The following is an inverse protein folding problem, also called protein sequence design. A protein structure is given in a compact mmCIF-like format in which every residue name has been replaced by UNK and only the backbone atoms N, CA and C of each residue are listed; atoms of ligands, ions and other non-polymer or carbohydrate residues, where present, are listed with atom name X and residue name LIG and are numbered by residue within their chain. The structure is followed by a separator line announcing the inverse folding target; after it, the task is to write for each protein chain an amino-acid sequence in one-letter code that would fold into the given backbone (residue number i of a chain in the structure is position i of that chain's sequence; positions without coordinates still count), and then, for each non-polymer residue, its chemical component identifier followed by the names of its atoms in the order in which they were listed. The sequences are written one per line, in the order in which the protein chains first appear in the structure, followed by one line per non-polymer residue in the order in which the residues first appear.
data_IF_274213249807
#
_entry.id   IF_274213249807
#
_cell.length_a   1.000
_cell.length_b   1.000
_cell.length_c   1.000
_cell.angle_alpha   90.00
_cell.angle_beta   90.00
_cell.angle_gamma   90.00
#
_symmetry.space_group_name_H-M   'P 1'
#
loop_
_entity.id
_entity.type
_entity.pdbx_description
1 polymer ?
#
# COMPACT_ATOMS: atom_id res chain seq x y z
N UNK A 1 -9.03 -48.89 -0.74
CA UNK A 1 -10.42 -49.65 -0.81
C UNK A 1 -11.11 -49.37 0.65
N UNK A 2 -12.26 -49.56 0.16
CA UNK A 2 -13.39 -49.71 1.36
C UNK A 2 -13.87 -48.00 1.56
N UNK A 3 -14.96 -47.23 0.65
CA UNK A 3 -16.30 -46.33 0.89
C UNK A 3 -16.78 -46.41 2.26
N UNK A 4 -17.22 -45.84 2.65
CA UNK A 4 -18.48 -45.66 3.00
C UNK A 4 -19.64 -44.39 2.62
N UNK A 5 -20.90 -45.04 2.00
CA UNK A 5 -22.00 -44.10 1.31
C UNK A 5 -22.63 -43.93 2.68
N UNK A 6 -23.33 -42.80 3.10
CA UNK A 6 -23.99 -42.19 3.68
C UNK A 6 -25.49 -41.56 2.82
N UNK A 7 -26.28 -42.53 2.88
CA UNK A 7 -27.47 -42.06 2.25
C UNK A 7 -28.63 -41.79 2.70
N UNK A 8 -29.21 -41.49 3.41
CA UNK A 8 -30.96 -40.87 3.99
C UNK A 8 -31.59 -40.34 3.66
N UNK A 9 -31.81 -39.91 2.84
CA UNK A 9 -33.34 -40.27 2.39
C UNK A 9 -34.14 -39.55 3.23
N UNK A 10 -34.74 -38.38 2.47
CA UNK A 10 -36.10 -37.91 3.19
C UNK A 10 -37.07 -36.21 2.41
N UNK A 11 -37.45 -36.06 1.46
CA UNK A 11 -38.38 -37.15 0.87
C UNK A 11 -39.17 -36.81 -0.55
N UNK A 12 -38.86 -38.17 -1.11
CA UNK A 12 -40.19 -37.60 -2.26
C UNK A 12 -41.44 -37.10 -2.33
N UNK A 13 -41.58 -36.47 -2.89
CA UNK A 13 -42.72 -36.25 -3.81
C UNK A 13 -42.74 -36.40 -5.69
N UNK A 14 -42.76 -37.49 -5.79
CA UNK A 14 -43.06 -37.73 -7.32
C UNK A 14 -44.46 -37.74 -7.17
N UNK A 15 -44.70 -36.03 -7.97
CA UNK A 15 -45.84 -35.73 -8.52
C UNK A 15 -45.77 -34.65 -9.11
N UNK A 16 -45.54 -34.44 -10.96
CA UNK A 16 -46.28 -34.71 -12.18
C UNK A 16 -45.19 -34.55 -13.08
N UNK A 17 -45.37 -36.10 -13.76
CA UNK A 17 -45.22 -36.14 -15.36
C UNK A 17 -45.90 -34.72 -16.09
N UNK A 18 -45.85 -34.13 -16.40
CA UNK A 18 -46.02 -32.65 -17.33
C UNK A 18 -44.84 -32.15 -17.94
N UNK A 19 -45.16 -32.16 -19.44
CA UNK A 19 -44.17 -31.45 -20.18
C UNK A 19 -43.96 -29.99 -19.81
N UNK A 20 -42.20 -29.61 -19.91
CA UNK A 20 -42.40 -28.04 -19.85
C UNK A 20 -40.58 -28.21 -19.03
N UNK A 21 -40.12 -28.02 -20.11
CA UNK A 21 -38.61 -27.96 -19.94
C UNK A 21 -38.53 -27.11 -19.05
N UNK A 22 -37.86 -27.94 -17.84
CA UNK A 22 -37.18 -26.97 -16.63
C UNK A 22 -36.28 -25.90 -17.36
N UNK A 23 -36.91 -24.00 -17.10
CA UNK A 23 -36.25 -22.84 -17.42
C UNK A 23 -34.12 -23.82 -17.16
N UNK A 24 -33.59 -23.89 -18.39
CA UNK A 24 -32.00 -24.24 -17.28
C UNK A 24 -31.91 -22.85 -16.51
N UNK A 25 -31.73 -23.00 -15.17
CA UNK A 25 -30.98 -22.24 -14.43
C UNK A 25 -29.98 -21.26 -14.81
N UNK A 26 -29.83 -20.10 -15.34
CA UNK A 26 -28.68 -19.48 -16.10
C UNK A 26 -27.77 -19.80 -15.15
N UNK A 27 -27.24 -20.27 -14.68
CA UNK A 27 -25.59 -20.71 -14.18
C UNK A 27 -24.43 -19.39 -14.06
N UNK A 28 -24.78 -18.43 -13.39
CA UNK A 28 -24.00 -17.48 -13.29
C UNK A 28 -22.80 -17.66 -12.62
N UNK A 29 -22.19 -19.25 -12.84
CA UNK A 29 -21.09 -19.72 -12.03
C UNK A 29 -20.13 -18.93 -12.44
N UNK A 30 -19.42 -18.50 -14.26
CA UNK A 30 -18.35 -17.95 -14.48
C UNK A 30 -18.20 -16.57 -13.70
N UNK A 31 -19.66 -15.99 -13.80
CA UNK A 31 -19.69 -14.47 -12.98
C UNK A 31 -18.96 -14.39 -11.70
N UNK A 32 -19.82 -15.55 -10.90
CA UNK A 32 -19.70 -15.45 -9.73
C UNK A 32 -18.21 -16.25 -9.33
N UNK A 33 -17.32 -16.47 -10.34
CA UNK A 33 -15.71 -16.63 -10.41
C UNK A 33 -15.52 -15.33 -10.30
N UNK A 34 -15.76 -14.64 -11.00
CA UNK A 34 -14.85 -12.85 -11.78
C UNK A 34 -15.07 -12.37 -10.80
N UNK A 35 -16.32 -12.48 -9.64
CA UNK A 35 -16.25 -11.91 -8.17
C UNK A 35 -15.05 -12.25 -7.30
N UNK A 36 -14.95 -13.28 -6.99
CA UNK A 36 -14.33 -14.00 -6.40
C UNK A 36 -13.22 -13.57 -6.18
N UNK A 37 -12.30 -13.68 -7.93
CA UNK A 37 -11.20 -13.33 -8.08
C UNK A 37 -11.05 -12.13 -8.17
N UNK A 38 -12.07 -10.76 -8.29
CA UNK A 38 -11.23 -9.73 -7.93
C UNK A 38 -11.35 -8.90 -7.16
N UNK A 39 -11.97 -9.82 -5.84
CA UNK A 39 -12.04 -9.40 -4.42
C UNK A 39 -10.52 -9.76 -3.47
N UNK A 40 -10.28 -11.55 -4.63
CA UNK A 40 -8.88 -11.49 -4.36
C UNK A 40 -7.70 -10.78 -4.54
N UNK A 41 -7.99 -9.73 -5.99
CA UNK A 41 -7.00 -9.22 -6.24
C UNK A 41 -7.35 -7.51 -5.91
N UNK A 42 -8.04 -7.30 -5.01
CA UNK A 42 -8.83 -5.47 -4.68
C UNK A 42 -7.94 -6.38 -3.16
N UNK A 43 -7.87 -7.55 -2.09
CA UNK A 43 -7.39 -7.82 -1.02
C UNK A 43 -5.77 -6.70 -1.26
N UNK A 44 -5.38 -8.26 -1.86
CA UNK A 44 -3.55 -7.59 -2.22
C UNK A 44 -3.10 -6.25 -2.82
N UNK A 45 -4.48 -5.59 -3.90
CA UNK A 45 -3.84 -4.53 -3.58
C UNK A 45 -4.31 -3.36 -2.44
N UNK A 46 -5.35 -3.79 -1.55
CA UNK A 46 -5.41 -3.05 -0.62
C UNK A 46 -4.21 -3.13 0.55
N UNK A 47 -3.62 -4.28 0.47
CA UNK A 47 -2.60 -4.68 1.54
C UNK A 47 -1.33 -4.26 1.24
N UNK A 48 -0.91 -4.01 -0.15
CA UNK A 48 0.05 -3.14 -1.45
C UNK A 48 0.28 -1.91 -0.59
N UNK A 49 -1.29 -0.92 -0.87
CA UNK A 49 -1.04 0.19 -0.60
C UNK A 49 -1.26 0.45 0.73
N UNK A 50 -1.53 -0.40 2.22
CA UNK A 50 -1.17 0.29 3.26
C UNK A 50 0.25 -0.15 3.37
N UNK A 51 0.88 -1.23 2.76
CA UNK A 51 2.83 -1.24 2.71
C UNK A 51 2.91 -0.09 2.21
N UNK A 52 2.70 0.51 1.02
CA UNK A 52 3.33 1.96 0.76
C UNK A 52 2.50 2.87 1.86
N UNK A 53 1.91 3.16 2.44
CA UNK A 53 1.36 3.85 3.40
C UNK A 53 2.50 4.11 4.22
N UNK A 54 2.45 2.59 4.99
CA UNK A 54 3.78 2.60 5.86
C UNK A 54 5.46 3.47 5.45
N UNK A 55 5.38 2.84 4.45
CA UNK A 55 7.10 3.31 3.60
C UNK A 55 7.21 4.97 3.95
N UNK A 56 5.95 5.02 2.74
CA UNK A 56 5.88 7.07 3.60
C UNK A 56 5.60 7.29 4.48
N UNK A 57 5.42 7.00 5.58
CA UNK A 57 5.25 7.19 6.77
C UNK A 57 6.66 7.22 7.63
N UNK A 58 7.28 5.98 7.54
CA UNK A 58 8.52 5.69 8.00
C UNK A 58 9.57 7.18 7.20
N UNK A 59 9.51 7.20 6.08
CA UNK A 59 10.57 8.25 5.21
C UNK A 59 10.22 9.69 5.60
N UNK A 60 8.66 10.27 5.75
CA UNK A 60 8.67 10.95 6.33
C UNK A 60 9.49 11.30 7.91
N UNK A 61 9.04 10.12 8.47
CA UNK A 61 9.89 10.39 10.04
C UNK A 61 11.65 10.43 9.78
N UNK A 62 12.13 9.93 9.02
CA UNK A 62 13.39 9.77 8.98
C UNK A 62 13.85 11.06 8.02
N UNK A 63 12.80 11.63 7.71
CA UNK A 63 13.13 13.43 7.02
C UNK A 63 13.17 14.21 8.25
N UNK A 64 12.16 13.97 9.42
CA UNK A 64 11.92 14.80 10.56
C UNK A 64 12.92 14.68 11.32
N UNK A 65 13.51 13.35 11.22
CA UNK A 65 15.09 13.51 12.39
C UNK A 65 15.91 13.67 11.32
N UNK A 66 16.42 13.89 10.22
CA UNK A 66 17.07 14.41 9.21
C UNK A 66 16.88 15.87 9.39
N UNK A 67 16.22 16.50 9.39
CA UNK A 67 16.04 18.16 9.42
C UNK A 67 16.19 18.32 10.94
N UNK A 68 15.45 17.85 11.71
CA UNK A 68 16.31 18.15 13.45
C UNK A 68 17.79 17.70 13.57
N UNK A 69 18.21 16.87 12.76
CA UNK A 69 19.95 17.07 13.07
C UNK A 69 20.55 18.48 12.03
N UNK A 70 20.43 18.40 11.02
CA UNK A 70 20.38 19.83 10.44
C UNK A 70 20.45 20.97 11.01
N UNK A 71 19.24 21.27 11.87
CA UNK A 71 18.98 22.64 12.23
C UNK A 71 19.79 22.65 13.51
N UNK A 72 20.21 21.29 14.35
CA UNK A 72 21.58 21.34 15.34
C UNK A 72 22.59 21.72 14.86
N UNK A 73 23.22 20.80 13.78
CA UNK A 73 24.39 21.43 12.93
C UNK A 73 24.68 22.64 12.44
N UNK A 74 23.92 23.27 12.22
CA UNK A 74 23.84 24.86 11.98
C UNK A 74 24.06 25.55 13.00
N UNK A 75 23.02 25.33 14.34
CA UNK A 75 22.91 25.95 15.28
C UNK A 75 24.35 25.43 15.95
N UNK A 76 25.03 24.41 15.75
CA UNK A 76 26.68 24.29 16.95
C UNK A 76 27.22 24.89 15.53
N UNK A 77 27.33 25.13 14.06
CA UNK A 77 28.18 25.62 13.37
C UNK A 77 27.86 27.44 13.70
N UNK A 78 26.95 27.76 13.76
CA UNK A 78 26.80 29.48 14.33
C UNK A 78 27.45 29.69 15.62
N UNK A 79 27.28 29.10 16.37
CA UNK A 79 28.15 28.84 17.86
C UNK A 79 29.61 28.70 17.76
N UNK A 80 30.08 27.75 17.02
CA UNK A 80 31.51 27.68 16.99
C UNK A 80 32.33 28.56 16.22
N UNK A 81 31.28 29.02 15.09
CA UNK A 81 31.69 30.61 14.61
C UNK A 81 32.03 31.81 15.17
N UNK A 82 30.86 31.78 16.09
CA UNK A 82 30.91 32.71 17.19
C UNK A 82 31.80 32.95 18.19
N UNK A 83 31.86 31.51 18.76
CA UNK A 83 33.27 31.39 19.61
C UNK A 83 34.60 31.09 18.77
N UNK A 84 34.93 31.48 17.79
CA UNK A 84 36.28 31.42 16.92
C UNK A 84 37.30 32.62 17.38
N UNK A 85 37.73 32.48 18.25
CA UNK A 85 38.69 33.10 18.68
C UNK A 85 39.87 33.18 17.64
N UNK A 86 40.87 34.44 17.16
CA UNK A 86 41.61 34.28 16.44
C UNK A 86 42.59 33.32 16.14
N UNK A 87 42.60 32.52 16.83
CA UNK A 87 44.11 31.28 17.06
C UNK A 87 43.31 30.35 15.90
N UNK A 88 43.90 29.43 15.88
CA UNK A 88 44.34 28.29 14.55
C UNK A 88 43.69 26.85 15.23
N UNK A 89 43.13 26.94 16.83
CA UNK A 89 42.06 25.63 16.95
C UNK A 89 40.90 26.21 17.10
N UNK A 90 40.74 27.14 17.41
CA UNK A 90 39.43 27.80 17.68
C UNK A 90 39.11 27.94 15.45
N UNK A 91 39.68 28.33 15.20
CA UNK A 91 39.39 28.44 13.60
C UNK A 91 38.98 27.19 13.12
N UNK A 92 39.93 25.47 13.24
CA UNK A 92 39.39 24.81 12.67
C UNK A 92 38.07 23.92 13.42
N UNK A 93 37.97 24.16 14.70
CA UNK A 93 36.73 23.65 15.22
C UNK A 93 35.37 24.19 14.36
N UNK A 94 35.64 25.98 14.14
CA UNK A 94 34.30 26.34 13.60
C UNK A 94 34.41 25.44 11.95
N UNK A 95 35.61 25.46 11.34
CA UNK A 95 35.66 24.50 10.15
C UNK A 95 34.80 23.31 9.78
N UNK A 96 35.03 22.61 10.98
CA UNK A 96 35.07 20.98 11.23
C UNK A 96 33.34 21.37 11.68
N UNK A 97 32.65 22.30 12.14
CA UNK A 97 31.08 22.20 13.14
C UNK A 97 30.42 23.00 11.32
N UNK A 98 30.96 23.66 10.57
CA UNK A 98 30.32 23.96 8.93
C UNK A 98 30.49 22.65 8.34
N UNK A 99 31.54 21.80 7.73
CA UNK A 99 31.13 20.58 7.34
C UNK A 99 30.68 20.02 8.10
N UNK A 100 30.34 18.98 9.39
CA UNK A 100 29.27 18.55 9.65
C UNK A 100 27.43 19.36 9.44
N UNK A 101 27.64 20.51 9.33
CA UNK A 101 26.34 21.17 9.28
C UNK A 101 25.87 20.84 7.64
N UNK A 102 27.17 21.21 6.56
CA UNK A 102 27.23 20.57 5.11
C UNK A 102 26.46 19.22 5.24
N UNK A 103 27.31 18.71 5.74
CA UNK A 103 26.96 17.04 5.83
C UNK A 103 25.41 16.91 6.02
N UNK A 104 25.12 17.52 7.42
CA UNK A 104 23.23 17.37 7.59
C UNK A 104 22.79 17.81 6.63
N UNK A 105 22.89 19.31 5.86
CA UNK A 105 21.81 19.56 5.17
C UNK A 105 22.45 18.56 3.77
N UNK A 106 22.97 17.67 3.42
CA UNK A 106 22.97 16.61 2.47
C UNK A 106 22.67 15.70 2.72
N UNK A 107 22.38 14.94 4.13
CA UNK A 107 21.07 14.24 4.37
C UNK A 107 19.97 14.26 4.41
N UNK A 108 19.94 15.73 4.99
CA UNK A 108 17.99 16.00 4.59
C UNK A 108 17.74 15.84 3.29
N UNK A 109 18.88 16.85 2.10
CA UNK A 109 18.07 16.86 0.93
C UNK A 109 18.20 14.96 0.07
N UNK A 110 19.18 14.44 1.21
CA UNK A 110 18.58 13.15 0.30
C UNK A 110 17.54 12.55 0.86
N UNK A 111 16.95 12.11 2.18
CA UNK A 111 15.60 12.17 3.01
C UNK A 111 14.32 12.38 2.22
N UNK A 112 14.36 13.73 1.54
CA UNK A 112 13.64 14.59 0.77
C UNK A 112 13.39 13.76 -0.12
N UNK A 113 14.67 13.37 -1.04
CA UNK A 113 13.89 12.49 -2.23
C UNK A 113 13.84 11.40 -2.23
N UNK A 114 14.09 10.41 -0.80
CA UNK A 114 13.35 9.71 -0.40
C UNK A 114 11.69 9.52 -0.33
N UNK A 115 11.69 10.29 0.22
CA UNK A 115 9.84 10.64 0.48
C UNK A 115 9.46 10.75 -0.57
N UNK A 116 10.15 11.78 -1.82
CA UNK A 116 9.51 11.77 -3.02
C UNK A 116 9.44 10.56 -3.51
N UNK A 117 9.85 9.86 -3.76
CA UNK A 117 10.70 8.63 -4.43
C UNK A 117 9.04 7.35 -3.79
N UNK A 118 8.97 7.18 -1.96
CA UNK A 118 8.00 6.55 -1.42
C UNK A 118 6.74 7.10 -2.17
N UNK A 119 6.28 9.01 -2.27
CA UNK A 119 5.18 9.27 -2.70
C UNK A 119 4.46 9.04 -4.01
N UNK A 120 5.82 9.11 -5.13
CA UNK A 120 5.20 8.78 -6.42
C UNK A 120 5.18 6.94 -6.65
N UNK A 121 5.73 5.73 -5.65
CA UNK A 121 5.50 4.80 -5.65
C UNK A 121 4.08 4.86 -4.94
N UNK A 122 3.95 4.92 -3.53
CA UNK A 122 2.30 5.25 -2.82
C UNK A 122 1.40 5.19 -4.10
N UNK A 123 1.39 6.16 -5.11
CA UNK A 123 0.16 6.96 -5.87
C UNK A 123 -0.17 5.84 -7.39
N UNK A 124 1.52 5.37 -7.38
CA UNK A 124 1.22 3.91 -8.33
C UNK A 124 0.33 3.16 -8.10
N UNK A 125 0.69 2.68 -6.56
CA UNK A 125 -0.48 1.87 -6.13
C UNK A 125 -1.46 1.69 -5.66
N UNK A 126 -1.70 3.15 -5.09
CA UNK A 126 -3.34 3.25 -5.04
C UNK A 126 -3.96 3.30 -6.17
N UNK A 127 -3.44 3.99 -7.65
CA UNK A 127 -4.14 3.73 -8.64
C UNK A 127 -4.64 2.20 -8.65
N UNK A 128 -3.34 1.12 -8.55
CA UNK A 128 -3.58 -0.16 -8.63
C UNK A 128 -5.24 -0.80 -7.67
N UNK A 129 -5.15 -0.15 -6.81
CA UNK A 129 -6.39 -0.53 -5.16
C UNK A 129 -7.30 0.11 -5.66
N UNK A 130 -7.32 1.44 -6.66
CA UNK A 130 -8.80 1.93 -7.25
C UNK A 130 -8.96 0.97 -8.37
N UNK A 131 -7.81 0.76 -9.18
CA UNK A 131 -8.74 -0.18 -10.36
C UNK A 131 -8.86 -1.56 -10.04
N UNK A 132 -8.85 -2.37 -9.10
CA UNK A 132 -9.06 -3.29 -8.67
C UNK A 132 -10.59 -3.60 -7.88
N UNK A 133 -10.75 -2.00 -7.32
CA UNK A 133 -12.09 -1.53 -6.23
C UNK A 133 -13.14 -1.42 -7.76
N UNK A 134 -12.86 -0.92 -8.86
CA UNK A 134 -13.51 -1.32 -9.89
C UNK A 134 -13.81 -1.78 -10.63
N UNK A 135 -12.81 -3.31 -10.44
CA UNK A 135 -12.85 -4.93 -11.26
C UNK A 135 -14.02 -5.44 -10.54
N UNK A 136 -13.69 -5.27 -9.30
CA UNK A 136 -14.41 -5.99 -8.43
C UNK A 136 -16.26 -5.19 -8.52
N UNK A 137 -16.56 -4.05 -8.79
CA UNK A 137 -17.72 -3.32 -9.44
C UNK A 137 -18.50 -3.54 -10.60
N UNK A 138 -17.24 -3.76 -11.43
CA UNK A 138 -17.99 -3.86 -12.99
C UNK A 138 -18.45 -5.74 -12.54
N UNK A 139 -17.70 -6.55 -12.08
CA UNK A 139 -17.74 -8.07 -12.05
C UNK A 139 -19.05 -8.69 -11.05
N UNK A 140 -19.71 -7.53 -9.67
CA UNK A 140 -20.57 -7.30 -9.20
C UNK A 140 -21.93 -7.31 -9.90
N UNK A 141 -21.80 -6.40 -10.88
CA UNK A 141 -22.68 -5.41 -12.13
C UNK A 141 -23.26 -6.88 -12.99
N UNK A 142 -22.05 -7.45 -13.68
CA UNK A 142 -21.89 -8.85 -14.23
C UNK A 142 -23.09 -9.62 -13.63
N UNK A 143 -22.87 -10.24 -12.51
CA UNK A 143 -23.58 -11.09 -11.81
C UNK A 143 -24.78 -10.48 -11.49
N UNK A 144 -25.47 -9.30 -11.35
CA UNK A 144 -26.59 -8.83 -11.33
C UNK A 144 -27.19 -8.92 -12.43
N UNK A 145 -26.57 -8.15 -13.84
CA UNK A 145 -27.27 -8.73 -15.29
C UNK A 145 -27.41 -9.80 -15.30
N UNK A 146 -26.90 -11.02 -14.98
CA UNK A 146 -27.13 -12.65 -14.96
C UNK A 146 -28.33 -13.32 -14.46
N UNK A 147 -28.15 -12.46 -13.41
CA UNK A 147 -29.74 -13.03 -12.39
C UNK A 147 -30.98 -12.15 -13.26
N UNK A 148 -30.61 -11.05 -13.66
CA UNK A 148 -31.89 -10.11 -13.53
C UNK A 148 -32.41 -10.59 -15.29
#
# INVERSE_FOLDING_TARGET
MRSVVLAVVLGGVLATAACGGSPEAKSCTPEQGAVTAAEAAKTTADADLKAADDKVAKAQADQATADAAMTKANADADAAQAAAGGDAASAAKAAQAMADAAQAIAKSADAISVVKAAQEDQAKVKAKADDAAKAVADAKQKVDACKG
#
